data_IF_248117747109
#
_entry.id   IF_248117747109
#
_cell.length_a   1.000
_cell.length_b   1.000
_cell.length_c   1.000
_cell.angle_alpha   90.00
_cell.angle_beta   90.00
_cell.angle_gamma   90.00
#
_symmetry.space_group_name_H-M   'P 1'
#
loop_
_entity.id
_entity.type
_entity.pdbx_description
1 polymer ?
#
# COMPACT_ATOMS: atom_id res chain seq x y z
N UNK A 1 44.82 -48.87 51.80
CA UNK A 1 44.39 -48.94 50.43
C UNK A 1 43.14 -48.05 50.18
N UNK A 2 43.12 -46.83 50.05
CA UNK A 2 42.23 -45.69 50.33
C UNK A 2 40.71 -45.71 49.10
N UNK A 3 39.75 -45.88 49.93
CA UNK A 3 38.64 -45.35 49.24
C UNK A 3 38.72 -43.85 48.90
N UNK A 4 38.43 -43.21 47.68
CA UNK A 4 37.92 -41.93 47.57
C UNK A 4 36.27 -41.88 47.90
N UNK A 5 35.57 -41.46 48.38
CA UNK A 5 34.21 -41.00 48.17
C UNK A 5 33.85 -39.50 47.07
N UNK A 6 33.42 -39.49 46.46
CA UNK A 6 33.17 -38.46 45.47
C UNK A 6 31.52 -37.98 46.30
N UNK A 7 31.60 -37.04 46.43
CA UNK A 7 30.36 -36.53 46.98
C UNK A 7 29.94 -35.73 45.44
N UNK A 8 28.62 -35.96 45.00
CA UNK A 8 27.65 -35.67 43.78
C UNK A 8 26.81 -34.48 44.95
N UNK A 9 27.09 -33.32 44.56
CA UNK A 9 26.36 -31.46 44.74
C UNK A 9 25.74 -31.85 43.65
N UNK A 10 24.22 -31.83 43.77
CA UNK A 10 22.99 -31.96 43.21
C UNK A 10 21.95 -30.17 43.28
N UNK A 11 22.77 -29.32 42.26
CA UNK A 11 22.04 -28.34 42.67
C UNK A 11 21.40 -28.12 41.20
N UNK A 12 19.80 -28.64 41.73
CA UNK A 12 18.89 -28.16 40.63
C UNK A 12 18.71 -26.72 41.49
N UNK A 13 18.76 -26.03 40.04
CA UNK A 13 18.68 -24.35 39.82
C UNK A 13 17.41 -24.51 38.70
N UNK A 14 16.46 -24.26 39.91
CA UNK A 14 15.34 -23.94 39.29
C UNK A 14 14.99 -22.71 38.65
N UNK A 15 14.39 -22.63 37.44
CA UNK A 15 13.87 -21.19 36.93
C UNK A 15 13.18 -20.40 38.11
N UNK A 16 14.44 -19.01 37.67
CA UNK A 16 13.86 -17.73 38.53
C UNK A 16 12.60 -17.17 37.80
N UNK A 17 11.34 -17.19 38.43
CA UNK A 17 10.24 -16.32 38.23
C UNK A 17 10.83 -14.55 38.32
N UNK A 18 10.86 -14.18 37.06
CA UNK A 18 10.69 -12.73 37.66
C UNK A 18 9.82 -12.17 37.98
N UNK A 19 10.29 -11.28 39.49
CA UNK A 19 10.03 -10.54 40.36
C UNK A 19 8.40 -9.48 39.41
N UNK A 20 7.43 -10.31 39.93
CA UNK A 20 6.64 -8.94 39.68
C UNK A 20 6.93 -7.22 40.27
N UNK A 21 7.14 -6.27 39.19
CA UNK A 21 7.20 -5.07 38.81
C UNK A 21 6.17 -4.88 39.34
N UNK A 22 6.16 -3.59 40.88
CA UNK A 22 5.41 -3.34 40.79
C UNK A 22 4.61 -2.10 40.01
N UNK A 23 3.36 -1.60 40.37
CA UNK A 23 2.79 -0.51 39.12
C UNK A 23 3.31 0.34 39.33
N UNK A 24 3.92 1.03 40.34
CA UNK A 24 3.94 1.90 41.07
C UNK A 24 5.73 2.12 40.01
N UNK A 25 6.58 1.42 40.05
CA UNK A 25 7.88 1.52 39.31
C UNK A 25 7.48 0.75 38.06
N UNK A 26 6.63 0.25 37.38
CA UNK A 26 6.15 1.01 35.95
C UNK A 26 5.64 2.16 35.76
N UNK A 27 4.94 2.80 36.69
CA UNK A 27 4.86 4.18 36.26
C UNK A 27 5.85 5.27 36.20
N UNK A 28 6.48 4.95 37.59
CA UNK A 28 8.05 5.82 37.66
C UNK A 28 8.91 5.56 36.81
N UNK A 29 8.94 4.08 35.60
CA UNK A 29 9.86 4.54 34.64
C UNK A 29 9.03 5.01 33.27
N UNK A 30 7.31 4.79 32.95
CA UNK A 30 7.12 5.27 32.16
C UNK A 30 7.19 7.14 32.33
N UNK A 31 6.85 7.63 33.42
CA UNK A 31 7.03 8.72 34.00
C UNK A 31 8.24 9.57 33.18
N UNK A 32 9.13 8.86 33.65
CA UNK A 32 10.96 9.53 33.60
C UNK A 32 11.14 9.03 32.24
N UNK A 33 10.67 7.65 31.38
CA UNK A 33 10.67 7.67 29.76
C UNK A 33 10.27 9.10 29.17
N UNK A 34 8.96 8.74 29.98
CA UNK A 34 8.53 10.01 28.56
C UNK A 34 9.07 11.56 29.31
N UNK A 35 9.28 11.65 30.48
CA UNK A 35 10.22 13.44 30.64
C UNK A 35 11.39 12.81 29.81
N UNK A 36 12.15 12.24 29.48
CA UNK A 36 13.20 12.18 28.80
C UNK A 36 13.02 12.76 27.50
N UNK A 37 11.58 11.89 26.75
CA UNK A 37 11.54 11.87 25.47
C UNK A 37 11.02 13.72 25.12
N UNK A 38 10.44 14.36 26.55
CA UNK A 38 10.11 15.91 26.31
C UNK A 38 10.95 16.72 26.47
N UNK A 39 12.32 16.20 27.46
CA UNK A 39 13.46 17.21 27.80
C UNK A 39 14.31 17.48 26.96
N UNK A 40 14.51 16.54 25.99
CA UNK A 40 15.22 16.78 24.62
C UNK A 40 14.50 17.32 23.71
N UNK A 41 14.45 18.95 23.06
CA UNK A 41 14.41 19.48 22.52
C UNK A 41 14.62 19.01 20.70
N UNK A 42 13.88 18.41 20.41
CA UNK A 42 13.69 18.09 18.78
C UNK A 42 13.92 19.12 18.67
N UNK A 43 14.75 19.14 17.92
CA UNK A 43 15.08 20.64 16.55
C UNK A 43 14.05 20.17 15.89
N UNK A 44 13.31 20.96 15.35
CA UNK A 44 11.45 21.32 15.07
C UNK A 44 12.61 21.72 13.67
N UNK A 45 12.73 20.68 12.56
CA UNK A 45 13.63 21.49 11.52
C UNK A 45 13.08 22.75 11.19
N UNK A 46 14.20 23.89 11.29
CA UNK A 46 14.61 24.95 11.05
C UNK A 46 13.05 25.80 9.80
N UNK A 47 11.30 25.75 10.48
CA UNK A 47 10.67 26.34 9.09
C UNK A 47 10.05 25.09 8.49
N UNK A 48 9.19 25.17 9.04
CA UNK A 48 8.20 24.55 8.46
C UNK A 48 7.02 24.93 7.62
N UNK A 49 7.29 26.37 8.02
CA UNK A 49 6.89 26.99 6.83
C UNK A 49 7.75 27.29 5.46
N UNK A 50 8.70 27.03 5.76
CA UNK A 50 9.20 27.46 4.49
C UNK A 50 9.87 26.24 3.40
N UNK A 51 9.52 25.09 4.24
CA UNK A 51 9.49 23.73 3.96
C UNK A 51 8.12 23.48 3.28
N UNK A 52 7.29 23.96 3.49
CA UNK A 52 5.73 23.96 2.68
C UNK A 52 6.04 24.85 1.73
N UNK A 53 6.34 26.14 1.63
CA UNK A 53 6.50 26.97 0.46
C UNK A 53 7.58 26.91 -0.28
N UNK A 54 8.68 26.37 -0.34
CA UNK A 54 10.04 25.19 -1.05
C UNK A 54 8.91 23.90 -2.20
N UNK A 55 7.88 23.34 -1.19
CA UNK A 55 6.98 22.40 -1.99
C UNK A 55 6.12 22.85 -3.24
N UNK A 56 5.22 24.22 -2.81
CA UNK A 56 4.27 24.95 -3.29
C UNK A 56 5.51 25.19 -4.65
N UNK A 57 6.46 25.84 -4.10
CA UNK A 57 7.22 26.63 -5.57
C UNK A 57 7.75 25.49 -6.77
N UNK A 58 8.46 24.27 -5.77
CA UNK A 58 8.62 23.02 -7.01
C UNK A 58 7.46 22.77 -7.40
N UNK A 59 6.14 22.50 -6.87
CA UNK A 59 5.26 22.16 -7.67
C UNK A 59 4.62 23.17 -8.74
N UNK A 60 5.30 24.52 -8.55
CA UNK A 60 4.67 25.63 -9.37
C UNK A 60 5.99 25.51 -10.88
N UNK A 61 7.19 24.93 -10.53
CA UNK A 61 8.15 24.88 -11.70
C UNK A 61 7.85 23.92 -12.41
N UNK A 62 7.58 23.03 -11.47
CA UNK A 62 7.16 21.76 -12.56
C UNK A 62 5.85 21.89 -13.78
N UNK A 63 4.82 22.44 -13.18
CA UNK A 63 3.25 22.94 -14.01
C UNK A 63 4.13 23.74 -15.01
N UNK A 64 4.69 24.53 -14.46
CA UNK A 64 5.61 25.59 -15.67
C UNK A 64 6.46 25.15 -16.82
N UNK A 65 6.92 24.16 -16.88
CA UNK A 65 7.82 23.15 -17.70
C UNK A 65 6.78 22.23 -18.41
N UNK A 66 5.52 21.78 -17.90
CA UNK A 66 4.66 21.14 -18.17
C UNK A 66 3.53 22.05 -19.57
N UNK A 67 3.34 23.20 -18.86
CA UNK A 67 2.38 24.25 -19.61
C UNK A 67 3.21 24.92 -20.60
N UNK A 68 4.50 24.69 -21.30
CA UNK A 68 5.17 25.26 -22.31
C UNK A 68 4.75 24.31 -23.44
N UNK A 69 4.81 22.54 -23.70
CA UNK A 69 4.94 22.07 -24.37
C UNK A 69 3.40 21.93 -25.00
N UNK A 70 2.34 23.03 -24.26
CA UNK A 70 1.08 23.08 -24.70
C UNK A 70 0.49 24.04 -25.18
N UNK A 71 1.38 25.42 -25.16
CA UNK A 71 0.61 26.54 -25.75
C UNK A 71 1.06 26.79 -26.88
N UNK A 72 1.04 25.84 -27.71
CA UNK A 72 1.54 25.81 -29.48
C UNK A 72 -0.26 26.38 -30.52
N UNK A 73 -1.37 25.58 -29.77
CA UNK A 73 -2.31 25.20 -30.57
C UNK A 73 -3.83 26.10 -29.82
N UNK A 74 -3.50 26.85 -28.91
CA UNK A 74 -4.62 27.92 -28.22
C UNK A 74 -4.51 29.19 -27.85
N UNK A 75 -4.31 29.95 -28.87
CA UNK A 75 -3.99 31.45 -29.23
C UNK A 75 -5.35 31.99 -29.90
N UNK A 76 -6.37 31.47 -30.17
CA UNK A 76 -7.42 31.97 -31.12
C UNK A 76 -9.44 31.81 -30.33
N UNK A 77 -9.39 31.37 -29.31
CA UNK A 77 -10.62 32.25 -28.41
C UNK A 77 -10.74 32.31 -27.23
N UNK A 78 -10.24 33.66 -27.13
CA UNK A 78 -10.53 34.29 -26.12
C UNK A 78 -9.79 36.29 -25.78
N UNK A 79 -10.80 36.71 -26.88
CA UNK A 79 -10.62 37.83 -27.26
C UNK A 79 -12.35 38.67 -26.93
N UNK A 80 -13.32 37.71 -26.62
CA UNK A 80 -14.64 38.32 -26.46
C UNK A 80 -14.97 38.40 -25.02
N UNK A 81 -15.07 38.86 -23.68
CA UNK A 81 -15.79 39.08 -22.89
C UNK A 81 -15.14 39.49 -21.03
N UNK A 82 -14.29 40.99 -21.65
CA UNK A 82 -13.87 41.34 -20.48
C UNK A 82 -14.59 42.94 -20.76
N UNK A 83 -15.81 43.18 -20.30
CA UNK A 83 -16.04 44.82 -20.56
C UNK A 83 -16.97 44.44 -19.43
N UNK A 84 -16.84 45.29 -18.49
CA UNK A 84 -17.77 46.02 -17.13
C UNK A 84 -17.83 45.06 -15.96
N UNK A 85 -16.35 45.73 -15.11
CA UNK A 85 -16.65 45.89 -13.74
C UNK A 85 -15.84 47.39 -13.74
N UNK A 86 -16.38 48.29 -13.48
CA UNK A 86 -15.72 49.93 -12.96
C UNK A 86 -16.77 50.18 -12.32
N UNK A 87 -16.49 49.87 -10.67
CA UNK A 87 -17.02 50.73 -9.45
C UNK A 87 -15.86 51.35 -8.74
N UNK A 88 -16.51 52.46 -8.33
CA UNK A 88 -15.06 53.31 -7.82
C UNK A 88 -14.77 52.88 -6.21
N UNK A 89 -13.02 53.55 -5.62
CA UNK A 89 -12.67 53.18 -4.62
C UNK A 89 -12.72 53.50 -3.27
N UNK A 90 -13.34 52.56 -2.83
CA UNK A 90 -13.83 53.16 -0.94
C UNK A 90 -12.78 52.56 -0.31
N UNK A 91 -12.96 53.74 0.43
CA UNK A 91 -11.60 53.68 1.48
C UNK A 91 -11.85 52.60 2.70
N UNK A 92 -10.39 51.88 3.24
CA UNK A 92 -9.95 51.79 4.28
C UNK A 92 -10.40 50.93 5.10
N UNK A 93 -11.08 49.86 5.73
CA UNK A 93 -11.17 49.18 6.93
C UNK A 93 -10.86 47.77 6.94
N UNK A 94 -9.62 47.58 7.66
CA UNK A 94 -9.43 45.89 8.24
C UNK A 94 -10.12 45.36 8.69
N UNK A 95 -10.57 44.15 7.57
CA UNK A 95 -11.34 43.32 8.33
C UNK A 95 -11.42 42.50 9.69
N UNK A 96 -11.71 42.45 10.83
CA UNK A 96 -11.67 42.09 11.68
C UNK A 96 -12.82 41.25 12.10
N UNK A 97 -11.98 40.02 12.19
CA UNK A 97 -13.02 38.58 12.06
C UNK A 97 -13.39 38.40 13.34
N UNK A 98 -14.91 38.28 13.71
CA UNK A 98 -15.20 38.38 14.96
C UNK A 98 -15.88 36.60 14.67
N UNK A 99 -15.66 35.59 15.28
CA UNK A 99 -16.08 34.67 15.44
C UNK A 99 -17.64 34.60 16.09
N UNK A 100 -18.46 35.02 15.52
CA UNK A 100 -19.98 34.77 15.67
C UNK A 100 -20.30 33.29 15.95
N UNK A 101 -21.47 32.42 16.20
CA UNK A 101 -21.67 31.73 16.11
C UNK A 101 -22.61 32.00 15.36
N UNK A 102 -22.54 30.89 14.15
CA UNK A 102 -23.90 30.73 13.21
C UNK A 102 -25.27 30.54 13.66
N UNK A 103 -26.30 31.65 13.01
CA UNK A 103 -27.64 31.06 13.67
C UNK A 103 -28.17 29.60 13.57
N UNK A 104 -28.81 29.47 13.96
CA UNK A 104 -29.45 27.78 13.93
C UNK A 104 -30.12 27.32 12.79
N UNK A 105 -29.47 26.92 12.06
CA UNK A 105 -30.46 26.03 10.76
C UNK A 105 -30.99 25.41 11.26
N UNK A 106 -32.61 25.55 11.33
CA UNK A 106 -33.51 24.17 11.83
C UNK A 106 -33.35 23.21 10.94
N UNK A 107 -32.94 21.80 10.76
CA UNK A 107 -33.34 21.19 9.62
C UNK A 107 -34.19 20.81 9.55
N UNK A 108 -35.12 20.72 8.11
CA UNK A 108 -36.23 20.69 7.40
C UNK A 108 -36.48 19.43 7.56
N UNK A 109 -37.40 17.91 7.40
CA UNK A 109 -37.26 16.89 7.32
C UNK A 109 -37.55 16.73 6.06
N UNK A 110 -36.46 16.40 5.47
CA UNK A 110 -36.41 15.85 4.08
C UNK A 110 -37.16 14.31 4.40
N UNK A 111 -38.19 13.99 3.12
CA UNK A 111 -38.58 12.67 3.72
C UNK A 111 -37.57 11.72 3.18
N UNK A 112 -37.10 10.98 3.70
CA UNK A 112 -36.65 9.52 3.22
C UNK A 112 -37.13 8.54 2.40
N UNK A 113 -36.94 8.92 1.37
CA UNK A 113 -37.08 7.89 0.69
C UNK A 113 -36.58 7.11 0.26
N UNK A 114 -36.67 5.93 0.69
CA UNK A 114 -36.19 4.46 1.11
C UNK A 114 -36.12 3.99 -0.13
N UNK A 115 -35.55 4.54 -1.25
CA UNK A 115 -35.68 3.51 -2.54
C UNK A 115 -35.20 2.00 -1.92
N UNK A 116 -36.19 0.96 -2.11
CA UNK A 116 -35.54 -0.56 -1.84
C UNK A 116 -34.64 -0.92 -2.77
N UNK A 117 -33.35 -0.79 -2.52
CA UNK A 117 -32.38 -1.24 -3.84
C UNK A 117 -32.92 -2.64 -4.33
N UNK A 118 -33.27 -2.92 -5.35
CA UNK A 118 -33.01 -3.96 -6.09
C UNK A 118 -31.89 -5.01 -6.17
N UNK A 119 -31.63 -5.92 -5.25
CA UNK A 119 -31.12 -6.86 -5.12
C UNK A 119 -30.96 -7.61 -6.18
N UNK A 120 -30.16 -7.34 -7.36
CA UNK A 120 -29.96 -7.98 -8.63
C UNK A 120 -28.66 -9.03 -7.98
N UNK A 121 -28.59 -9.99 -8.31
CA UNK A 121 -27.80 -10.71 -7.73
C UNK A 121 -26.00 -10.18 -7.81
N UNK A 122 -25.61 -9.68 -7.14
CA UNK A 122 -24.20 -9.08 -7.11
C UNK A 122 -23.55 -10.34 -6.31
N UNK A 123 -22.31 -10.56 -7.15
CA UNK A 123 -21.63 -11.72 -6.51
C UNK A 123 -20.94 -10.82 -5.22
N UNK A 124 -21.68 -11.37 -3.60
CA UNK A 124 -21.02 -10.64 -2.29
C UNK A 124 -19.33 -10.87 -2.86
N UNK A 125 -18.98 -9.82 -2.99
CA UNK A 125 -17.35 -9.21 -2.53
C UNK A 125 -17.01 -10.29 -1.61
N UNK A 126 -16.07 -11.63 -1.69
CA UNK A 126 -15.68 -11.90 -0.45
C UNK A 126 -14.10 -11.45 0.57
N UNK A 127 -14.29 -9.94 -0.41
CA UNK A 127 -13.46 -8.83 0.13
C UNK A 127 -13.85 -7.27 -0.12
N UNK A 128 -13.19 -6.36 0.49
CA UNK A 128 -13.70 -5.05 0.19
C UNK A 128 -13.63 -4.26 -1.13
N UNK A 129 -13.67 -3.83 -1.25
CA UNK A 129 -14.12 -3.33 -2.64
C UNK A 129 -14.52 -1.55 -2.81
N UNK A 130 -13.18 -1.22 -3.13
CA UNK A 130 -13.47 0.83 -3.63
C UNK A 130 -14.05 0.79 -4.64
N UNK A 131 -15.16 1.44 -4.87
CA UNK A 131 -15.89 1.80 -6.09
C UNK A 131 -16.25 3.03 -6.03
N UNK A 132 -15.83 4.11 -7.13
CA UNK A 132 -16.57 5.22 -7.46
C UNK A 132 -16.52 6.32 -5.98
N UNK A 133 -15.71 5.94 -5.43
CA UNK A 133 -15.51 6.76 -4.13
C UNK A 133 -16.30 6.40 -2.98
N UNK A 134 -16.32 4.95 -2.91
CA UNK A 134 -17.57 4.26 -2.10
C UNK A 134 -16.84 2.85 -1.22
N UNK A 135 -16.49 2.71 -0.23
CA UNK A 135 -15.83 1.08 0.21
C UNK A 135 -17.19 0.79 0.57
N UNK A 136 -17.35 -0.78 -0.18
CA UNK A 136 -18.05 -1.79 -0.02
C UNK A 136 -17.32 -2.96 0.36
N UNK A 137 -17.83 -2.98 1.97
CA UNK A 137 -17.25 -4.06 2.91
C UNK A 137 -17.94 -5.59 2.72
N UNK A 138 -16.77 -6.60 3.25
CA UNK A 138 -17.41 -7.91 2.23
C UNK A 138 -18.66 -8.17 3.02
N UNK A 139 -19.01 -7.81 4.35
CA UNK A 139 -20.45 -7.64 4.95
C UNK A 139 -21.28 -7.09 4.68
N UNK A 140 -21.42 -6.21 3.25
CA UNK A 140 -22.14 -5.91 2.39
C UNK A 140 -22.73 -4.10 3.24
N UNK A 141 -21.58 -3.80 3.95
CA UNK A 141 -22.01 -2.52 4.73
C UNK A 141 -21.13 -1.35 3.26
N UNK A 142 -21.58 -0.27 2.98
CA UNK A 142 -21.40 0.60 1.94
C UNK A 142 -20.85 1.97 2.87
N UNK A 143 -19.84 2.65 2.27
CA UNK A 143 -19.30 3.78 3.09
C UNK A 143 -19.20 4.77 1.92
N UNK A 144 -19.28 5.72 2.33
CA UNK A 144 -18.90 6.98 0.99
C UNK A 144 -17.38 7.72 1.69
N UNK A 145 -16.39 7.45 0.88
CA UNK A 145 -15.13 8.13 1.04
C UNK A 145 -14.81 9.80 0.66
N UNK A 146 -15.86 10.77 1.39
CA UNK A 146 -15.82 11.73 0.97
C UNK A 146 -13.98 12.53 0.71
N UNK A 147 -13.61 13.08 -0.38
CA UNK A 147 -12.41 13.56 -0.37
C UNK A 147 -11.33 12.83 -0.95
N UNK A 148 -11.58 11.13 -0.88
CA UNK A 148 -10.65 10.38 -1.46
C UNK A 148 -11.29 10.23 -3.17
N UNK A 149 -10.10 10.77 -4.23
CA UNK A 149 -10.04 10.60 -5.53
C UNK A 149 -9.20 9.51 -5.92
N UNK A 150 -9.56 9.08 -7.11
CA UNK A 150 -8.53 8.28 -7.96
C UNK A 150 -7.39 7.75 -7.50
N UNK A 151 -8.61 6.55 -6.38
CA UNK A 151 -8.09 5.41 -6.32
C UNK A 151 -7.23 4.20 -6.83
N UNK A 152 -5.86 4.02 -6.68
CA UNK A 152 -4.68 3.27 -7.15
C UNK A 152 -4.83 1.86 -6.23
N UNK A 153 -4.50 2.22 -5.11
CA UNK A 153 -4.43 0.77 -4.28
C UNK A 153 -5.09 1.31 -2.75
N UNK A 154 -5.71 0.08 -2.58
CA UNK A 154 -6.05 0.17 -1.30
C UNK A 154 -5.72 -1.38 -0.54
N UNK A 155 -5.22 -1.11 1.02
CA UNK A 155 -4.90 -2.01 2.04
C UNK A 155 -6.03 -2.38 3.13
N UNK A 156 -6.05 -3.38 3.61
CA UNK A 156 -6.98 -3.44 4.90
C UNK A 156 -5.24 -3.46 5.83
N UNK A 157 -6.07 -3.11 7.09
CA UNK A 157 -5.17 -2.57 8.22
C UNK A 157 -6.22 -3.27 9.54
N UNK A 158 -5.69 -5.20 9.68
CA UNK A 158 -6.18 -5.72 10.34
C UNK A 158 -6.50 -5.58 11.96
N UNK A 159 -5.41 -5.44 12.31
CA UNK A 159 -5.47 -4.55 13.93
C UNK A 159 -6.43 -3.53 14.08
N UNK A 160 -6.01 -2.71 13.53
CA UNK A 160 -6.82 -1.74 13.59
C UNK A 160 -8.28 -1.46 13.22
N UNK A 161 -8.97 -2.28 12.21
CA UNK A 161 -10.38 -2.69 11.58
C UNK A 161 -9.83 -1.74 10.29
N UNK A 162 -9.08 -0.51 10.02
CA UNK A 162 -9.42 0.73 9.30
C UNK A 162 -8.90 0.23 7.78
N UNK A 163 -8.50 1.42 6.55
CA UNK A 163 -7.82 0.94 5.75
C UNK A 163 -7.18 2.03 5.00
N UNK A 164 -6.02 1.62 4.51
CA UNK A 164 -4.75 2.47 3.77
C UNK A 164 -5.17 2.54 2.26
N UNK A 165 -5.62 3.98 1.85
CA UNK A 165 -5.66 4.03 0.46
C UNK A 165 -4.62 5.01 0.07
N UNK A 166 -4.26 5.26 -1.47
CA UNK A 166 -3.71 5.99 -2.03
C UNK A 166 -4.09 6.26 -3.69
N UNK A 167 -3.77 7.26 -4.09
CA UNK A 167 -4.40 7.63 -5.28
C UNK A 167 -3.05 7.39 -6.01
N UNK A 168 -3.86 7.68 -7.53
CA UNK A 168 -2.77 7.48 -8.39
C UNK A 168 -2.18 8.53 -8.59
N UNK A 169 -0.86 8.24 -9.12
CA UNK A 169 0.20 9.12 -9.72
C UNK A 169 -0.67 10.48 -10.35
N UNK A 170 -0.35 11.77 -9.60
CA UNK A 170 -0.61 12.89 -10.30
C UNK A 170 0.53 14.24 -10.42
N UNK A 171 0.53 15.37 -11.04
CA UNK A 171 1.06 16.07 -11.04
C UNK A 171 1.78 16.64 -9.66
N UNK A 172 0.70 16.90 -8.74
CA UNK A 172 1.02 16.61 -7.18
C UNK A 172 1.46 15.74 -6.78
N UNK A 173 1.79 14.19 -7.58
CA UNK A 173 2.13 13.02 -6.58
C UNK A 173 0.63 12.58 -6.10
N UNK A 174 1.39 11.42 -5.03
CA UNK A 174 0.30 10.85 -4.65
C UNK A 174 0.19 11.25 -3.10
N UNK A 175 -1.04 10.84 -3.01
CA UNK A 175 -2.04 11.06 -1.36
C UNK A 175 -2.14 9.56 -1.04
N UNK A 176 -2.01 9.46 0.68
CA UNK A 176 -2.41 8.47 1.19
C UNK A 176 -3.08 9.13 2.24
N UNK A 177 -4.41 8.36 2.16
CA UNK A 177 -5.41 8.44 3.56
C UNK A 177 -5.59 6.96 4.29
N UNK A 178 -5.62 7.77 5.45
CA UNK A 178 -6.25 6.75 6.57
C UNK A 178 -8.00 6.44 6.17
N UNK A 179 -8.71 5.53 6.17
CA UNK A 179 -10.14 5.33 6.25
C UNK A 179 -10.01 4.68 8.08
N UNK A 180 -10.79 5.36 8.80
CA UNK A 180 -11.25 4.77 9.91
C UNK A 180 -12.15 3.44 10.09
N UNK A 181 -12.24 2.76 11.00
CA UNK A 181 -13.29 1.59 10.74
C UNK A 181 -14.79 2.14 11.03
N UNK A 182 -15.07 3.05 11.94
CA UNK A 182 -16.46 3.76 11.67
C UNK A 182 -17.02 4.55 11.20
N UNK A 183 -18.20 4.91 11.06
CA UNK A 183 -19.10 6.00 9.73
C UNK A 183 -18.97 7.01 10.08
N UNK A 184 -18.51 7.35 11.82
CA UNK A 184 -18.05 8.79 12.09
C UNK A 184 -16.74 9.54 12.16
N UNK A 185 -16.06 8.72 11.33
CA UNK A 185 -14.84 9.39 11.17
C UNK A 185 -14.63 9.84 9.60
N UNK A 186 -14.36 10.75 8.91
CA UNK A 186 -13.84 10.69 7.74
C UNK A 186 -12.36 10.78 7.38
N UNK A 187 -12.46 9.97 5.98
CA UNK A 187 -10.92 10.02 5.58
C UNK A 187 -9.82 10.91 5.75
N UNK A 188 -8.91 10.16 6.39
CA UNK A 188 -7.39 11.58 7.24
C UNK A 188 -6.66 11.41 5.81
N UNK A 189 -6.06 12.44 5.43
CA UNK A 189 -4.54 12.74 5.15
C UNK A 189 -3.20 12.43 5.49
N UNK A 190 -2.73 11.24 5.51
CA UNK A 190 -1.67 10.68 6.05
C UNK A 190 -0.24 11.64 5.48
N UNK A 191 0.05 11.45 4.14
CA UNK A 191 0.57 11.95 3.18
C UNK A 191 -0.44 12.94 2.27
N UNK A 192 0.31 13.69 1.84
CA UNK A 192 0.16 14.55 0.10
C UNK A 192 1.59 14.94 -0.61
N UNK A 193 1.18 14.56 -1.65
CA UNK A 193 2.38 15.01 -2.67
C UNK A 193 3.67 14.15 -2.67
N UNK A 194 3.52 12.86 -2.21
CA UNK A 194 4.31 11.82 -2.00
C UNK A 194 4.81 11.27 -3.68
N UNK A 195 6.22 11.40 -4.08
CA UNK A 195 6.46 11.02 -5.43
C UNK A 195 5.93 9.28 -5.86
N UNK A 196 6.22 8.67 -4.46
CA UNK A 196 5.89 7.38 -4.71
C UNK A 196 5.36 6.98 -2.82
N UNK A 197 4.18 5.36 -3.03
CA UNK A 197 4.02 5.47 -2.00
C UNK A 197 4.09 3.72 -2.12
N UNK A 198 4.45 2.54 -1.09
CA UNK A 198 4.07 1.56 -0.78
C UNK A 198 3.88 1.60 0.80
N UNK A 199 2.79 0.46 0.63
CA UNK A 199 2.35 -0.12 1.85
C UNK A 199 2.42 -1.61 1.87
N UNK A 200 2.87 -1.79 3.36
CA UNK A 200 2.97 -3.32 3.93
C UNK A 200 2.11 -4.52 3.77
N UNK A 201 1.71 -5.70 3.48
CA UNK A 201 0.74 -6.55 3.20
C UNK A 201 0.30 -6.26 4.34
N UNK A 202 0.04 -6.07 5.85
CA UNK A 202 -0.84 -5.73 6.66
C UNK A 202 -1.11 -4.70 7.12
N UNK A 203 -0.52 -3.70 6.54
CA UNK A 203 -1.12 -2.32 6.26
C UNK A 203 -0.50 -1.82 7.49
N UNK A 204 0.64 -2.47 8.56
CA UNK A 204 0.67 -1.78 9.25
C UNK A 204 2.05 -0.68 9.27
N UNK A 205 2.80 -0.55 7.78
CA UNK A 205 3.79 0.06 7.78
C UNK A 205 3.84 0.82 6.30
N UNK A 206 4.06 1.85 5.93
CA UNK A 206 4.02 2.77 4.99
C UNK A 206 5.82 3.16 4.58
N UNK A 207 5.96 3.20 3.15
CA UNK A 207 7.17 3.62 2.48
C UNK A 207 6.76 4.72 1.27
N UNK A 208 7.39 5.96 1.60
CA UNK A 208 7.63 6.56 0.72
C UNK A 208 8.64 7.70 0.11
N UNK A 209 8.66 8.03 -1.01
CA UNK A 209 9.67 9.02 -1.54
C UNK A 209 9.03 10.83 -1.32
N UNK A 210 9.94 11.54 -0.85
CA UNK A 210 9.79 12.63 -0.93
C UNK A 210 11.41 13.75 -1.38
N UNK A 211 11.02 13.65 -3.08
CA UNK A 211 11.95 14.08 -3.45
C UNK A 211 13.69 13.32 -3.38
N UNK A 212 14.56 13.83 -2.76
CA UNK A 212 15.83 13.08 -2.67
C UNK A 212 15.82 11.70 -1.54
N UNK A 213 14.61 12.01 -0.32
CA UNK A 213 14.49 11.26 0.63
C UNK A 213 13.40 10.00 0.26
N UNK A 214 14.08 8.90 0.67
CA UNK A 214 13.18 7.63 0.99
C UNK A 214 12.75 8.26 2.80
N UNK A 215 11.37 8.07 3.08
CA UNK A 215 11.13 7.44 4.51
C UNK A 215 10.35 6.33 4.57
N UNK A 216 10.38 5.53 5.54
CA UNK A 216 9.56 4.43 5.89
C UNK A 216 9.45 4.54 8.12
N UNK A 217 7.95 4.59 7.92
CA UNK A 217 6.95 4.53 9.22
C UNK A 217 6.05 3.43 9.59
N UNK A 218 5.74 3.10 10.84
CA UNK A 218 4.89 2.31 11.36
C UNK A 218 3.33 3.03 11.23
N UNK A 219 2.14 2.44 11.15
CA UNK A 219 1.14 2.84 10.98
C UNK A 219 0.32 2.43 12.21
N UNK A 220 -0.25 3.41 13.14
CA UNK A 220 -1.14 3.53 14.48
C UNK A 220 -1.94 4.13 14.07
N UNK A 221 -3.14 3.83 14.35
CA UNK A 221 -4.60 4.66 14.45
C UNK A 221 -4.88 5.70 13.46
N UNK A 222 -4.02 5.67 12.07
CA UNK A 222 -4.24 6.93 11.01
C UNK A 222 -2.73 7.70 11.13
N UNK A 223 -1.71 7.17 12.38
CA UNK A 223 -0.88 8.17 12.52
C UNK A 223 0.39 7.35 12.48
N UNK A 224 1.53 8.57 11.33
CA UNK A 224 2.89 7.91 10.97
C UNK A 224 3.64 7.76 12.62
N UNK A 225 3.83 6.79 12.57
CA UNK A 225 5.05 6.66 14.24
C UNK A 225 6.81 6.06 13.40
N UNK A 226 7.48 6.58 14.64
CA UNK A 226 8.92 6.16 14.46
C UNK A 226 9.27 6.16 12.82
N UNK A 227 9.31 7.31 11.80
CA UNK A 227 9.62 7.72 11.07
C UNK A 227 11.08 7.37 10.74
N UNK A 228 11.59 6.25 9.75
CA UNK A 228 13.58 6.36 9.15
C UNK A 228 13.33 6.87 8.35
N UNK A 229 14.55 7.92 8.02
CA UNK A 229 14.93 8.20 6.74
C UNK A 229 16.08 8.05 6.08
N UNK A 230 16.41 8.59 4.94
CA UNK A 230 17.49 7.83 4.12
C UNK A 230 17.33 8.63 2.97
N UNK A 231 18.71 9.33 2.45
CA UNK A 231 18.96 9.66 0.94
C UNK A 231 19.22 8.82 -0.31
N UNK A 232 18.47 8.76 -0.77
CA UNK A 232 18.46 7.82 -2.01
C UNK A 232 18.61 8.40 -3.30
N UNK A 233 18.95 7.73 -3.96
CA UNK A 233 19.80 8.22 -5.41
C UNK A 233 18.76 8.47 -6.46
N UNK A 234 18.77 9.55 -7.82
CA UNK A 234 17.08 9.69 -8.22
C UNK A 234 16.62 8.24 -8.79
N UNK A 235 15.42 8.00 -9.21
CA UNK A 235 14.44 7.42 -9.57
C UNK A 235 14.34 5.86 -8.51
N UNK A 236 15.55 5.76 -7.81
CA UNK A 236 15.11 5.06 -6.51
C UNK A 236 13.46 5.13 -5.89
N UNK A 237 13.02 3.98 -5.96
CA UNK A 237 10.86 4.07 -5.65
C UNK A 237 10.76 3.00 -4.44
N UNK A 238 10.23 3.09 -3.54
CA UNK A 238 9.39 1.81 -2.45
C UNK A 238 8.64 1.49 -3.50
N UNK A 239 8.50 0.40 -3.36
CA UNK A 239 7.32 -0.99 -4.06
C UNK A 239 6.76 -1.85 -3.40
N UNK A 240 6.91 -2.28 -2.18
CA UNK A 240 6.56 -2.70 -1.11
C UNK A 240 7.37 -3.42 0.02
N UNK A 241 7.62 -4.17 0.78
CA UNK A 241 7.67 -4.67 2.01
C UNK A 241 8.35 -6.20 2.28
N UNK A 242 9.30 -6.33 2.98
CA UNK A 242 9.55 -8.12 3.22
C UNK A 242 9.30 -7.89 4.46
N UNK A 243 8.73 -8.16 5.60
CA UNK A 243 9.32 -8.08 7.52
C UNK A 243 8.84 -6.74 7.50
N UNK A 244 10.14 -5.85 8.31
CA UNK A 244 10.57 -4.62 8.57
C UNK A 244 10.91 -4.42 7.66
N UNK A 245 11.59 -4.81 6.84
CA UNK A 245 12.73 -4.04 5.11
C UNK A 245 12.03 -3.65 3.89
N UNK A 246 12.01 -2.55 3.28
CA UNK A 246 11.60 -1.51 2.30
C UNK A 246 12.02 -2.22 0.77
N UNK A 247 11.32 -3.05 0.07
CA UNK A 247 11.62 -3.13 -1.41
C UNK A 247 11.71 -2.28 -1.99
N UNK A 248 13.12 -1.91 -3.00
CA UNK A 248 13.46 -0.52 -3.30
C UNK A 248 13.29 -1.15 -5.14
N UNK A 249 12.72 -0.26 -6.23
CA UNK A 249 13.09 -0.79 -7.37
C UNK A 249 13.72 0.61 -7.72
N UNK A 250 14.69 -0.25 -8.81
CA UNK A 250 15.72 1.43 -9.12
C UNK A 250 15.01 1.40 -10.99
N UNK A 251 14.21 2.32 -11.64
CA UNK A 251 13.96 1.98 -12.76
C UNK A 251 14.99 2.53 -13.87
N UNK A 252 15.80 3.36 -13.61
CA UNK A 252 17.18 3.45 -14.69
C UNK A 252 17.57 3.11 -14.69
N UNK A 253 18.32 1.96 -13.45
CA UNK A 253 19.17 1.17 -13.61
C UNK A 253 18.73 -0.65 -13.96
N UNK A 254 17.63 -0.62 -13.54
CA UNK A 254 16.93 -2.10 -13.76
C UNK A 254 17.38 -2.62 -12.18
N UNK A 255 16.64 -3.65 -12.01
CA UNK A 255 16.44 -4.37 -10.48
C UNK A 255 16.25 -3.91 -9.04
N UNK A 256 15.98 -4.67 -8.21
CA UNK A 256 15.69 -4.40 -7.15
C UNK A 256 16.24 -4.33 -5.82
N UNK A 257 16.39 -3.66 -5.01
CA UNK A 257 16.82 -3.97 -3.59
C UNK A 257 16.48 -3.65 -2.08
N UNK A 258 16.79 -4.50 -1.47
CA UNK A 258 16.10 -4.26 0.24
C UNK A 258 16.83 -3.25 0.80
N UNK A 259 16.21 -2.56 1.49
CA UNK A 259 16.26 -1.62 2.56
C UNK A 259 16.27 -1.94 3.41
N UNK A 260 17.25 -2.31 4.38
CA UNK A 260 17.17 -2.90 5.93
C UNK A 260 17.27 -1.08 6.67
N UNK A 261 16.34 -1.26 7.37
CA UNK A 261 15.90 0.03 8.23
C UNK A 261 16.48 0.00 9.71
N UNK A 262 16.44 -0.90 9.77
CA UNK A 262 17.50 -1.50 11.09
C UNK A 262 19.08 -1.12 11.03
N UNK A 263 19.87 -1.33 9.60
CA UNK A 263 20.99 -0.59 8.89
C UNK A 263 21.47 0.79 9.12
N UNK A 264 20.17 1.34 9.03
CA UNK A 264 20.29 2.96 8.71
C UNK A 264 21.06 3.56 7.31
N UNK A 265 21.38 2.89 6.64
CA UNK A 265 21.54 2.96 5.08
C UNK A 265 21.05 2.26 4.18
N UNK A 266 21.22 2.75 2.93
CA UNK A 266 20.76 1.94 1.24
C UNK A 266 21.92 0.96 1.45
N UNK A 267 21.14 -0.14 0.48
CA UNK A 267 21.92 -0.93 0.14
C UNK A 267 23.12 -0.54 -1.14
N UNK A 268 24.46 -0.97 -0.93
CA UNK A 268 24.97 -0.56 -1.78
C UNK A 268 24.66 -0.91 -3.49
N UNK A 269 24.17 -1.76 -4.07
CA UNK A 269 23.97 -2.08 -5.31
C UNK A 269 22.47 -2.79 -5.09
N UNK A 270 21.96 -3.09 -6.23
CA UNK A 270 20.48 -3.27 -6.74
C UNK A 270 21.12 -4.67 -7.52
N UNK A 271 19.68 -5.81 -6.83
CA UNK A 271 19.90 -7.28 -8.01
C UNK A 271 19.46 -6.78 -9.12
N UNK A 272 20.06 -6.88 -10.51
CA UNK A 272 19.52 -6.23 -11.44
C UNK A 272 18.80 -7.29 -12.58
N UNK A 273 18.94 -8.61 -12.17
CA UNK A 273 18.06 -9.36 -12.55
C UNK A 273 16.60 -9.58 -12.18
N UNK A 274 16.19 -9.03 -11.14
CA UNK A 274 15.07 -8.99 -10.48
C UNK A 274 14.34 -7.93 -10.86
N UNK A 275 13.36 -8.15 -11.41
CA UNK A 275 11.99 -7.16 -12.34
C UNK A 275 11.14 -6.80 -11.43
N UNK A 276 10.12 -7.65 -10.71
CA UNK A 276 9.29 -7.64 -9.70
C UNK A 276 9.29 -8.61 -8.54
N UNK A 277 8.45 -8.49 -7.53
CA UNK A 277 8.31 -9.28 -6.31
C UNK A 277 6.72 -8.87 -6.46
N UNK A 278 5.98 -10.21 -6.68
CA UNK A 278 4.21 -10.35 -6.18
C UNK A 278 4.17 -10.75 -4.85
N UNK A 279 4.57 -11.16 -3.50
CA UNK A 279 4.20 -11.03 -2.75
C UNK A 279 5.61 -12.43 -1.86
N UNK A 280 4.87 -12.29 -0.09
CA UNK A 280 6.18 -13.06 0.46
C UNK A 280 5.43 -14.60 0.56
N UNK A 281 6.24 -15.73 0.64
CA UNK A 281 5.77 -17.26 1.74
C UNK A 281 5.92 -17.41 2.50
N UNK A 282 4.87 -18.05 3.46
CA UNK A 282 5.43 -18.58 4.85
C UNK A 282 6.31 -18.22 5.65
N UNK A 283 7.42 -19.08 4.24
CA UNK A 283 8.56 -19.51 4.57
C UNK A 283 9.88 -17.84 4.89
N UNK A 284 9.13 -16.72 4.95
CA UNK A 284 9.67 -15.22 4.70
C UNK A 284 10.36 -15.47 3.06
N UNK A 285 10.37 -16.03 2.28
CA UNK A 285 10.60 -15.80 0.93
C UNK A 285 10.37 -15.29 0.12
N UNK A 286 10.48 -14.52 -0.77
CA UNK A 286 9.81 -13.70 -2.01
C UNK A 286 9.66 -14.20 -3.20
N UNK A 287 8.18 -14.21 -3.70
CA UNK A 287 8.36 -15.13 -4.96
C UNK A 287 8.50 -13.51 -6.44
N UNK A 288 9.30 -13.67 -7.36
CA UNK A 288 9.50 -12.58 -7.97
C UNK A 288 9.74 -13.03 -9.25
N UNK A 289 9.99 -11.95 -10.22
CA UNK A 289 10.65 -12.26 -11.60
C UNK A 289 11.62 -12.04 -11.77
N UNK A 290 12.59 -12.84 -12.37
CA UNK A 290 13.67 -12.30 -12.31
C UNK A 290 14.00 -12.73 -14.14
N UNK A 291 15.53 -12.21 -14.77
CA UNK A 291 16.27 -12.96 -15.84
C UNK A 291 17.36 -13.84 -15.68
N UNK A 292 16.67 -14.81 -16.17
CA UNK A 292 17.40 -16.07 -16.05
C UNK A 292 17.51 -16.96 -17.56
N UNK A 293 18.96 -17.80 -16.97
CA UNK A 293 19.45 -18.97 -18.05
C UNK A 293 20.42 -17.75 -19.03
N UNK A 294 21.07 -18.51 -20.31
CA UNK A 294 21.94 -17.81 -21.17
C UNK A 294 20.87 -17.09 -22.29
N UNK A 295 20.04 -17.44 -21.73
CA UNK A 295 19.19 -16.90 -23.07
C UNK A 295 18.19 -15.33 -22.75
N UNK A 296 18.57 -15.21 -21.35
CA UNK A 296 18.32 -13.94 -20.12
C UNK A 296 16.23 -13.81 -20.48
N UNK A 297 15.77 -15.03 -20.42
CA UNK A 297 14.28 -15.22 -20.18
C UNK A 297 13.42 -15.25 -18.94
N UNK A 298 12.43 -14.43 -19.04
CA UNK A 298 11.69 -13.85 -17.76
C UNK A 298 11.27 -15.52 -17.60
N UNK A 299 11.70 -15.27 -15.51
CA UNK A 299 11.49 -16.76 -14.97
C UNK A 299 11.13 -16.58 -13.79
N UNK A 300 10.50 -17.43 -12.95
CA UNK A 300 9.24 -16.99 -11.67
C UNK A 300 10.66 -17.67 -10.78
N UNK A 301 11.05 -16.73 -9.65
CA UNK A 301 11.93 -17.11 -8.81
C UNK A 301 11.43 -16.86 -7.37
N UNK A 302 12.21 -18.29 -6.38
CA UNK A 302 12.06 -18.42 -5.11
C UNK A 302 13.56 -16.99 -4.55
N UNK A 303 13.32 -16.23 -4.09
CA UNK A 303 14.62 -14.42 -3.57
C UNK A 303 14.01 -14.75 -2.48
N UNK A 304 15.55 -14.60 -1.82
CA UNK A 304 16.26 -14.94 -0.55
C UNK A 304 16.15 -13.41 -0.37
N UNK A 305 15.45 -12.04 0.57
CA UNK A 305 15.77 -10.94 1.20
C UNK A 305 17.00 -10.72 1.93
N UNK A 306 17.44 -11.66 2.57
CA UNK A 306 18.70 -11.62 3.33
C UNK A 306 19.78 -11.89 2.58
N UNK A 307 19.65 -11.94 1.65
CA UNK A 307 20.78 -12.02 0.63
C UNK A 307 21.01 -11.16 -0.58
N UNK A 308 19.67 -10.23 -0.43
CA UNK A 308 20.19 -9.50 -1.25
C UNK A 308 19.28 -9.35 -2.44
N UNK A 309 18.02 -10.22 -2.47
CA UNK A 309 17.38 -11.04 -3.09
C UNK A 309 18.15 -12.11 -4.71
N UNK A 310 18.65 -12.46 -3.65
CA UNK A 310 19.05 -13.72 -4.65
C UNK A 310 18.39 -14.85 -4.62
N UNK A 311 18.31 -15.35 -5.99
CA UNK A 311 17.50 -16.25 -6.31
C UNK A 311 18.02 -18.00 -5.52
N UNK A 312 16.89 -18.32 -4.84
CA UNK A 312 17.69 -19.75 -4.37
C UNK A 312 16.91 -20.87 -5.31
N UNK A 313 15.52 -20.24 -5.84
CA UNK A 313 15.57 -21.53 -7.23
C UNK A 313 14.72 -20.86 -7.67
N UNK A 314 14.52 -21.05 -9.06
CA UNK A 314 14.08 -20.05 -10.58
C UNK A 314 13.74 -21.66 -11.33
N UNK A 315 12.36 -21.14 -11.70
CA UNK A 315 11.22 -21.97 -12.63
C UNK A 315 11.15 -21.17 -14.02
N UNK A 316 11.53 -21.35 -15.34
CA UNK A 316 11.26 -21.18 -16.75
C UNK A 316 10.08 -21.47 -17.06
N UNK A 317 8.94 -22.04 -16.85
CA UNK A 317 7.88 -22.50 -17.35
C UNK A 317 6.41 -21.53 -17.60
N UNK A 318 6.55 -21.33 -16.68
CA UNK A 318 5.42 -19.92 -17.00
C UNK A 318 6.21 -18.95 -17.53
N UNK A 319 5.43 -18.01 -18.42
CA UNK A 319 6.54 -16.97 -19.22
C UNK A 319 5.17 -15.76 -18.59
N UNK A 320 5.94 -14.89 -17.44
CA UNK A 320 5.07 -13.75 -16.74
C UNK A 320 4.99 -12.79 -17.39
N UNK A 321 4.32 -11.77 -17.65
CA UNK A 321 4.65 -10.66 -18.33
C UNK A 321 5.53 -9.97 -17.37
N UNK A 322 5.84 -8.84 -17.83
CA UNK A 322 7.00 -7.90 -17.04
C UNK A 322 6.44 -6.61 -16.79
N UNK A 323 4.90 -6.79 -16.67
CA UNK A 323 4.12 -5.48 -16.10
C UNK A 323 4.07 -5.23 -14.26
N UNK A 324 4.32 -6.40 -13.37
CA UNK A 324 4.78 -6.48 -12.36
C UNK A 324 3.25 -6.90 -11.52
N UNK A 325 2.23 -6.92 -12.36
CA UNK A 325 0.98 -7.39 -11.78
C UNK A 325 0.98 -8.56 -11.34
N UNK A 326 0.36 -8.96 -10.13
CA UNK A 326 0.24 -10.40 -9.53
C UNK A 326 0.42 -10.32 -8.28
N UNK A 327 -0.02 -11.24 -7.41
CA UNK A 327 0.13 -11.48 -6.00
C UNK A 327 0.29 -13.26 -5.80
N UNK A 328 1.35 -13.79 -4.68
CA UNK A 328 0.86 -14.65 -4.01
C UNK A 328 0.00 -14.85 -2.93
N UNK A 329 -0.53 -16.30 -3.20
CA UNK A 329 -1.92 -16.55 -2.14
C UNK A 329 -0.62 -16.73 -0.73
N UNK A 330 -1.91 -16.56 0.38
CA UNK A 330 -1.45 -16.99 1.78
C UNK A 330 -1.01 -17.66 2.27
N UNK A 331 -0.90 -18.91 1.68
CA UNK A 331 -0.57 -20.27 1.96
C UNK A 331 0.93 -20.66 0.89
N UNK A 332 1.08 -19.48 0.23
CA UNK A 332 2.39 -19.73 -0.44
C UNK A 332 2.89 -20.53 -2.05
N UNK A 333 1.06 -21.10 -2.03
CA UNK A 333 1.53 -22.30 -3.16
C UNK A 333 1.18 -21.58 -4.48
N UNK A 334 -0.12 -20.71 -4.42
CA UNK A 334 -0.07 -20.33 -5.70
C UNK A 334 -0.03 -18.82 -6.36
N UNK A 335 0.37 -18.76 -7.31
CA UNK A 335 0.88 -17.01 -7.59
C UNK A 335 -0.22 -16.60 -9.22
N UNK A 336 -0.63 -15.61 -8.95
CA UNK A 336 -1.75 -15.31 -10.04
C UNK A 336 -0.75 -14.05 -10.77
N UNK A 337 -0.85 -14.16 -12.16
CA UNK A 337 0.00 -13.31 -12.53
C UNK A 337 -0.57 -13.07 -14.08
N UNK A 338 -0.15 -12.05 -14.53
CA UNK A 338 -0.42 -11.94 -16.21
C UNK A 338 0.52 -12.61 -17.02
N UNK A 339 -0.03 -13.49 -17.68
CA UNK A 339 1.42 -14.33 -18.92
C UNK A 339 1.64 -13.16 -19.94
N UNK A 340 2.55 -13.66 -20.40
CA UNK A 340 2.87 -12.94 -21.77
C UNK A 340 1.90 -12.45 -22.95
N UNK A 341 0.89 -13.22 -23.09
CA UNK A 341 -0.20 -12.92 -24.02
C UNK A 341 -1.01 -11.99 -23.30
N UNK A 342 -0.74 -11.68 -21.96
CA UNK A 342 -1.49 -10.30 -21.57
C UNK A 342 -2.87 -11.28 -20.85
N UNK A 343 -2.98 -12.52 -20.76
CA UNK A 343 -4.11 -12.71 -19.73
C UNK A 343 -3.54 -13.53 -18.50
N UNK A 344 -4.54 -13.37 -17.48
CA UNK A 344 -4.07 -14.36 -16.43
C UNK A 344 -3.62 -15.46 -16.94
N UNK A 345 -2.86 -16.14 -15.63
CA UNK A 345 -2.44 -17.17 -15.35
C UNK A 345 -2.22 -17.64 -13.94
N UNK A 346 -2.49 -18.39 -13.22
CA UNK A 346 -2.31 -19.07 -12.34
C UNK A 346 -1.34 -20.19 -12.54
N UNK A 347 -0.38 -20.09 -11.38
CA UNK A 347 1.10 -21.02 -11.19
C UNK A 347 0.95 -21.44 -9.69
N UNK A 348 1.57 -22.82 -9.96
CA UNK A 348 1.66 -23.40 -8.83
C UNK A 348 2.79 -23.56 -8.41
N UNK A 349 3.56 -23.07 -7.26
CA UNK A 349 4.73 -22.71 -6.62
C UNK A 349 4.93 -23.83 -5.73
N UNK A 350 4.82 -24.83 -5.75
CA UNK A 350 5.50 -25.85 -5.02
C UNK A 350 6.99 -26.50 -6.09
N UNK A 351 6.28 -26.71 -7.19
CA UNK A 351 7.14 -27.07 -8.32
C UNK A 351 7.77 -26.16 -8.66
N UNK A 352 8.25 -25.32 -8.35
CA UNK A 352 9.51 -23.58 -9.07
C UNK A 352 10.64 -24.44 -9.38
N UNK A 353 11.28 -25.10 -9.10
CA UNK A 353 12.37 -25.83 -9.21
C UNK A 353 12.79 -26.62 -10.34
N UNK A 354 11.00 -27.00 -10.85
CA UNK A 354 11.18 -27.80 -12.06
C UNK A 354 10.53 -26.56 -13.35
N UNK A 355 9.42 -27.24 -14.04
CA UNK A 355 8.80 -26.40 -15.07
C UNK A 355 7.51 -25.84 -14.33
N UNK A 356 7.18 -24.91 -13.59
CA UNK A 356 6.23 -25.11 -13.24
C UNK A 356 5.34 -24.49 -14.07
N UNK A 357 3.86 -25.37 -13.60
CA UNK A 357 2.62 -25.68 -14.93
C UNK A 357 2.26 -23.89 -14.47
N UNK A 358 1.65 -23.40 -15.52
CA UNK A 358 0.92 -21.86 -15.16
C UNK A 358 -0.76 -22.90 -16.22
N UNK A 359 -1.55 -22.07 -15.54
CA UNK A 359 -3.07 -22.65 -15.96
C UNK A 359 -3.76 -21.31 -16.70
N UNK A 360 -4.49 -20.99 -17.56
CA UNK A 360 -5.06 -20.03 -18.35
C UNK A 360 -6.09 -19.90 -16.79
N UNK A 361 -6.26 -18.29 -16.39
CA UNK A 361 -7.14 -17.70 -15.02
C UNK A 361 -7.64 -17.28 -15.45
N UNK A 362 -8.58 -16.43 -17.14
CA UNK A 362 -9.47 -15.55 -17.46
C UNK A 362 -8.45 -14.18 -18.04
N UNK A 363 -9.22 -13.18 -17.99
CA UNK A 363 -9.11 -12.44 -18.70
C UNK A 363 -7.47 -11.09 -17.76
N UNK A 364 -6.83 -10.17 -18.44
CA UNK A 364 -5.50 -9.78 -17.91
C UNK A 364 -5.92 -9.11 -16.33
N UNK A 365 -5.15 -9.28 -15.45
CA UNK A 365 -4.98 -8.27 -14.36
C UNK A 365 -4.88 -6.71 -14.92
N UNK A 366 -5.69 -5.86 -14.18
CA UNK A 366 -5.63 -4.08 -14.26
C UNK A 366 -4.61 -3.55 -13.18
N UNK A 367 -4.80 -4.15 -11.50
CA UNK A 367 -4.61 -4.04 -10.82
C UNK A 367 -3.51 -5.13 -9.86
N UNK A 368 -4.34 -4.78 -8.30
CA UNK A 368 -3.39 -5.90 -7.02
C UNK A 368 -4.80 -6.58 -7.06
N UNK A 369 -4.03 -7.75 -6.81
CA UNK A 369 -4.57 -9.27 -6.76
C UNK A 369 -5.05 -9.09 -4.81
N UNK A 370 -6.68 -9.74 -4.75
CA UNK A 370 -6.25 -9.82 -3.45
C UNK A 370 -7.22 -11.69 -3.07
N UNK A 371 -6.13 -12.05 -1.93
CA UNK A 371 -6.69 -13.58 -1.92
C UNK A 371 -7.44 -13.46 -0.56
N UNK A 372 -8.77 -14.08 -0.70
CA UNK A 372 -9.47 -14.40 0.52
C UNK A 372 -8.99 -15.83 1.29
N UNK A 373 -8.82 -15.88 2.90
CA UNK A 373 -8.91 -16.85 3.50
C UNK A 373 -9.28 -18.15 2.93
N UNK A 374 -10.30 -18.09 2.13
CA UNK A 374 -10.81 -19.37 1.19
C UNK A 374 -9.61 -19.73 0.36
N UNK A 375 -8.46 -18.60 0.02
CA UNK A 375 -7.69 -19.54 -1.00
C UNK A 375 -8.44 -19.33 -2.40
N UNK A 376 -8.92 -18.41 -2.30
CA UNK A 376 -9.76 -17.81 -3.92
C UNK A 376 -9.18 -16.30 -4.04
N UNK A 377 -8.59 -16.13 -5.22
CA UNK A 377 -8.36 -14.67 -5.47
C UNK A 377 -8.97 -13.79 -6.51
N UNK A 378 -9.00 -12.73 -6.25
CA UNK A 378 -9.67 -11.80 -7.02
C UNK A 378 -9.10 -10.29 -7.72
N UNK A 379 -9.46 -10.11 -8.60
CA UNK A 379 -9.25 -8.61 -9.14
C UNK A 379 -9.64 -8.00 -10.11
N UNK A 380 -9.78 -7.03 -10.40
CA UNK A 380 -10.51 -6.11 -11.71
C UNK A 380 -9.35 -6.39 -13.24
N UNK A 381 -10.13 -6.45 -14.19
CA UNK A 381 -9.65 -6.84 -15.53
C UNK A 381 -9.53 -5.44 -16.06
N UNK A 382 -9.17 -5.35 -17.58
CA UNK A 382 -9.37 -4.31 -17.88
C UNK A 382 -10.61 -3.27 -18.22
N UNK A 383 -11.60 -4.35 -18.35
CA UNK A 383 -12.75 -4.01 -18.74
C UNK A 383 -13.68 -2.76 -17.51
N UNK A 384 -12.87 -2.95 -16.62
CA UNK A 384 -13.24 -3.30 -14.73
C UNK A 384 -14.23 -3.90 -14.28
N UNK A 385 -14.37 -5.19 -14.15
CA UNK A 385 -14.99 -6.43 -14.18
C UNK A 385 -14.21 -7.05 -13.30
N UNK A 386 -15.31 -7.39 -12.18
CA UNK A 386 -14.11 -8.89 -10.98
C UNK A 386 -14.19 -9.48 -11.09
N UNK A 387 -13.01 -10.51 -11.79
CA UNK A 387 -12.79 -11.68 -11.83
C UNK A 387 -12.43 -12.21 -10.68
N UNK A 388 -13.03 -13.49 -10.55
CA UNK A 388 -13.34 -14.31 -9.49
C UNK A 388 -12.54 -15.58 -9.62
N UNK A 389 -11.46 -16.59 -9.35
CA UNK A 389 -10.40 -17.35 -9.52
C UNK A 389 -10.08 -18.53 -8.40
N UNK A 390 -10.56 -19.04 -8.61
CA UNK A 390 -10.91 -20.69 -7.41
C UNK A 390 -9.58 -21.42 -8.50
N UNK A 391 -8.64 -21.34 -7.55
CA UNK A 391 -7.31 -22.52 -8.04
C UNK A 391 -7.81 -23.92 -8.71
N UNK A 392 -8.92 -24.65 -7.59
CA UNK A 392 -9.49 -25.82 -7.77
C UNK A 392 -10.53 -25.82 -9.24
N UNK A 393 -10.87 -24.63 -9.56
CA UNK A 393 -11.75 -24.66 -10.73
C UNK A 393 -10.64 -24.76 -11.95
N UNK A 394 -9.79 -23.85 -11.56
CA UNK A 394 -8.88 -23.79 -12.90
C UNK A 394 -7.92 -24.78 -13.20
N UNK A 395 -7.66 -25.30 -12.00
CA UNK A 395 -7.12 -26.53 -12.57
C UNK A 395 -7.77 -27.61 -13.15
N UNK A 396 -9.07 -27.89 -12.74
CA UNK A 396 -10.35 -28.39 -13.40
C UNK A 396 -10.44 -27.91 -14.59
N UNK A 397 -9.82 -27.04 -15.64
CA UNK A 397 -9.85 -26.57 -16.98
C UNK A 397 -10.90 -25.10 -17.06
N UNK A 398 -11.54 -24.58 -16.00
CA UNK A 398 -12.74 -24.17 -15.93
C UNK A 398 -12.06 -22.91 -15.94
N UNK A 399 -12.44 -21.82 -17.06
CA UNK A 399 -12.22 -20.63 -16.96
C UNK A 399 -13.06 -19.66 -15.83
N UNK A 400 -12.45 -18.66 -15.66
CA UNK A 400 -12.66 -17.28 -14.90
C UNK A 400 -13.83 -16.22 -15.23
N UNK A 401 -15.02 -16.29 -15.07
CA UNK A 401 -15.98 -15.62 -15.70
C UNK A 401 -15.95 -14.02 -15.16
N UNK A 402 -15.97 -12.85 -15.83
CA UNK A 402 -16.04 -11.62 -15.32
C UNK A 402 -17.11 -11.46 -14.89
N UNK A 403 -17.68 -10.42 -13.77
CA UNK A 403 -18.97 -9.73 -13.14
C UNK A 403 -18.86 -8.82 -12.89
N UNK A 404 -20.01 -8.02 -13.27
CA UNK A 404 -20.04 -6.42 -13.48
C UNK A 404 -20.09 -6.12 -11.76
N UNK A 405 -19.33 -5.05 -11.50
CA UNK A 405 -19.38 -4.43 -10.15
C UNK A 405 -20.52 -3.57 -10.04
N UNK A 406 -21.55 -3.77 -9.56
CA UNK A 406 -22.71 -2.56 -9.64
C UNK A 406 -22.26 -0.84 -8.74
N UNK A 407 -22.69 -0.21 -9.87
CA UNK A 407 -22.23 1.29 -8.98
C UNK A 407 -20.97 1.79 -9.82
N UNK A 408 -20.73 1.17 -10.76
CA UNK A 408 -19.23 1.99 -11.32
C UNK A 408 -19.72 2.49 -12.53
N UNK A 409 -19.32 3.86 -12.83
CA UNK A 409 -20.08 4.93 -13.94
C UNK A 409 -18.50 4.66 -14.74
N UNK A 410 -18.79 4.79 -16.16
CA UNK A 410 -18.25 4.85 -17.04
C UNK A 410 -16.97 5.51 -16.70
N UNK A 411 -15.67 5.20 -16.75
CA UNK A 411 -14.29 5.65 -16.65
C UNK A 411 -14.00 5.25 -15.44
N UNK A 412 -14.50 5.01 -14.56
CA UNK A 412 -13.77 4.59 -13.28
C UNK A 412 -13.79 2.99 -12.90
N UNK A 413 -12.53 2.63 -12.21
CA UNK A 413 -12.21 1.21 -12.45
C UNK A 413 -12.41 0.89 -10.79
N UNK A 414 -13.23 -0.33 -10.32
CA UNK A 414 -13.28 -0.78 -8.94
C UNK A 414 -11.53 -1.38 -8.53
N UNK A 415 -11.46 -1.52 -7.33
CA UNK A 415 -10.40 -1.35 -6.52
C UNK A 415 -10.05 -2.61 -5.58
N UNK A 416 -9.84 -3.61 -5.60
CA UNK A 416 -9.72 -4.66 -5.02
C UNK A 416 -8.77 -4.42 -3.49
N UNK A 417 -9.68 -4.24 -2.40
CA UNK A 417 -8.95 -3.88 -1.22
C UNK A 417 -8.16 -5.26 -0.96
N UNK A 418 -6.50 -5.07 -0.65
CA UNK A 418 -5.88 -6.01 -0.75
C UNK A 418 -6.04 -6.38 0.78
N UNK A 419 -5.86 -7.43 1.11
CA UNK A 419 -6.13 -8.32 2.40
C UNK A 419 -5.10 -9.06 2.69
N UNK A 420 -4.46 -9.42 3.46
CA UNK A 420 -3.42 -10.43 4.36
C UNK A 420 -4.07 -11.12 5.19
N UNK A 421 -4.51 -12.43 5.30
CA UNK A 421 -5.16 -12.79 6.68
C UNK A 421 -4.23 -12.83 7.09
N UNK A 422 -4.06 -12.01 8.49
CA UNK A 422 -3.27 -12.80 10.02
C UNK A 422 -3.33 -14.53 10.03
N UNK A 423 -2.25 -15.27 10.25
CA UNK A 423 -2.69 -16.45 10.42
C UNK A 423 -3.22 -16.20 11.98
N UNK A 424 -3.96 -16.97 12.17
CA UNK A 424 -4.49 -17.47 13.35
C UNK A 424 -3.41 -17.40 14.55
N UNK A 425 -3.19 -16.66 15.67
CA UNK A 425 -2.48 -16.58 16.29
C UNK A 425 -2.52 -17.54 17.42
N UNK A 426 -1.64 -18.67 17.26
CA UNK A 426 -1.31 -20.26 17.93
C UNK A 426 -1.57 -21.10 17.03
N UNK A 427 -1.27 -21.79 16.17
CA UNK A 427 -0.58 -23.01 15.61
C UNK A 427 0.90 -23.25 16.31
#
# INVERSE_FOLDING_TARGET
MSGIRQHADNRTGGPERPFPVSEDELERALRDTLSRQVATPRPLGADPAGAAMRRARRAGRRRALTGLALAGVATVLVTAGMAQITGPAGTGGTPTVVLGDPPGFSPSPFPAESTPATRSGSVRAELDLLVDGWLEASGGERRALTGVDGVERAQRVHDQGGWLVTSAATAAGRTLWWVPPTDRNTPQVMLAAADAVAISADGRQVAWRDGPELIAAGVVAGQLIAPVRVTAPAGVVPVGFTGDDVLLRQPDRGGMSVWRRAAGGLPGSANPDVHAVYGSRPDGRLVGLVTAGAARQPCLALLDPARGLAPVRTGCGAKPAVDGLGGVSPDGRWLLVNGAGHAAQLVDLTDLGGTPAAHPAGPALSGAVAWSRAGVALHVDAAGELVRVEPKRVLAGEQPTPSAVSGVTTGTRPVVVADVPTAPDGA
#
